data_IF_072698740869
#
_entry.id   IF_072698740869
#
_cell.length_a   1.000
_cell.length_b   1.000
_cell.length_c   1.000
_cell.angle_alpha   90.00
_cell.angle_beta   90.00
_cell.angle_gamma   90.00
#
_symmetry.space_group_name_H-M   'P 1'
#
loop_
_entity.id
_entity.type
_entity.pdbx_description
1 polymer ?
#
# COMPACT_ATOMS: atom_id res chain seq x y z
N UNK A 1 22.67 -0.68 -28.71
CA UNK A 1 21.71 -0.01 -27.44
C UNK A 1 21.17 -0.69 -26.96
N UNK A 2 21.23 -0.96 -25.59
CA UNK A 2 20.71 -1.38 -24.55
C UNK A 2 18.98 -0.98 -24.45
N UNK A 3 18.27 -2.15 -25.15
CA UNK A 3 16.93 -1.59 -24.48
C UNK A 3 16.68 -2.37 -23.17
N UNK A 4 17.03 -1.12 -22.28
CA UNK A 4 16.23 -1.97 -20.58
C UNK A 4 14.79 -2.22 -20.57
N UNK A 5 14.69 -3.19 -20.18
CA UNK A 5 12.97 -3.46 -20.32
C UNK A 5 11.87 -2.74 -20.21
N UNK A 6 10.95 -2.75 -20.44
CA UNK A 6 9.96 -2.03 -20.06
C UNK A 6 9.50 -1.73 -18.64
N UNK A 7 9.45 -2.74 -17.64
CA UNK A 7 9.94 -2.71 -16.34
C UNK A 7 10.85 -1.96 -15.74
N UNK A 8 12.02 -1.60 -16.10
CA UNK A 8 13.10 -1.28 -15.59
C UNK A 8 13.00 0.26 -15.83
N UNK A 9 12.20 0.63 -16.95
CA UNK A 9 12.03 2.15 -17.36
C UNK A 9 11.24 2.35 -16.31
N UNK A 10 9.78 1.61 -16.24
CA UNK A 10 8.78 1.95 -14.99
C UNK A 10 9.39 2.31 -13.68
N UNK A 11 10.06 1.56 -13.82
CA UNK A 11 10.82 1.07 -12.24
C UNK A 11 11.85 2.95 -11.54
N UNK A 12 12.47 3.21 -13.18
CA UNK A 12 12.91 4.25 -12.57
C UNK A 12 12.10 5.88 -12.79
N UNK A 13 11.04 5.31 -13.92
CA UNK A 13 10.37 6.67 -13.61
C UNK A 13 9.49 6.48 -12.15
N UNK A 14 8.71 5.64 -11.35
CA UNK A 14 8.44 5.82 -10.10
C UNK A 14 9.77 6.60 -9.30
N UNK A 15 10.54 6.30 -9.28
CA UNK A 15 11.56 6.53 -8.31
C UNK A 15 12.34 7.81 -8.26
N UNK A 16 12.04 8.54 -9.90
CA UNK A 16 12.39 9.89 -9.96
C UNK A 16 10.95 10.70 -9.58
N UNK A 17 9.97 10.22 -9.85
CA UNK A 17 8.53 10.70 -9.26
C UNK A 17 9.18 11.16 -7.76
N UNK A 18 9.16 9.71 -7.12
CA UNK A 18 9.26 9.95 -5.96
C UNK A 18 10.33 11.25 -5.33
N UNK A 19 11.26 10.82 -5.94
CA UNK A 19 12.58 11.95 -5.42
C UNK A 19 11.99 13.85 -5.54
N UNK A 20 11.25 13.74 -6.71
CA UNK A 20 10.89 15.14 -7.49
C UNK A 20 9.74 15.26 -6.48
N UNK A 21 9.27 14.67 -5.99
CA UNK A 21 7.49 14.84 -4.53
C UNK A 21 8.53 15.21 -3.62
N UNK A 22 9.31 14.31 -2.73
CA UNK A 22 10.13 14.80 -1.70
C UNK A 22 10.93 15.80 -1.52
N UNK A 23 11.85 16.26 -2.89
CA UNK A 23 12.90 17.22 -3.11
C UNK A 23 13.77 16.72 -2.36
N UNK A 24 15.14 17.66 -2.34
CA UNK A 24 16.39 17.58 -1.79
C UNK A 24 16.58 18.11 -0.60
N UNK A 25 16.07 19.23 0.02
CA UNK A 25 15.94 19.95 1.44
C UNK A 25 16.17 18.58 3.03
N UNK A 26 14.60 18.18 2.63
CA UNK A 26 14.34 17.58 3.87
C UNK A 26 13.11 16.20 3.17
N UNK A 27 14.18 15.59 2.39
CA UNK A 27 13.03 14.53 1.41
C UNK A 27 12.37 13.58 2.97
N UNK A 28 13.11 13.15 4.12
CA UNK A 28 12.23 12.59 5.34
C UNK A 28 11.42 12.98 5.83
N UNK A 29 11.49 14.01 5.98
CA UNK A 29 10.47 15.12 6.97
C UNK A 29 9.07 15.03 6.01
N UNK A 30 9.62 15.66 5.14
CA UNK A 30 8.02 15.25 3.67
C UNK A 30 7.57 14.08 3.26
N UNK A 31 8.52 13.15 3.40
CA UNK A 31 7.64 11.87 3.19
C UNK A 31 7.33 10.92 4.48
N UNK A 32 7.79 11.46 5.85
CA UNK A 32 6.53 11.66 7.05
C UNK A 32 5.25 12.56 7.26
N UNK A 33 5.44 13.44 6.63
CA UNK A 33 4.05 14.10 6.33
C UNK A 33 3.20 14.18 5.13
N UNK A 34 3.73 13.15 4.25
CA UNK A 34 2.60 12.24 3.58
C UNK A 34 1.03 12.13 4.24
N UNK A 35 0.05 12.41 3.33
CA UNK A 35 -1.00 10.84 3.89
C UNK A 35 -0.55 9.62 4.46
N UNK A 36 -1.35 9.45 5.27
CA UNK A 36 -0.93 7.41 5.31
C UNK A 36 -1.26 6.86 3.97
N UNK A 37 -1.98 7.06 3.51
CA UNK A 37 -2.23 6.50 1.29
C UNK A 37 -1.39 6.32 1.00
N UNK A 38 -0.55 7.73 1.06
CA UNK A 38 0.69 8.32 0.23
C UNK A 38 1.60 7.69 0.94
N UNK A 39 1.83 7.16 1.91
CA UNK A 39 3.14 6.63 3.00
C UNK A 39 3.14 4.97 1.96
N UNK A 40 2.15 4.81 2.12
CA UNK A 40 1.49 3.30 2.11
C UNK A 40 2.11 2.90 0.46
N UNK A 41 1.78 3.57 -0.58
CA UNK A 41 2.12 3.86 -1.83
C UNK A 41 3.75 4.23 -2.14
N UNK A 42 4.45 5.05 -1.37
CA UNK A 42 5.95 5.47 -1.39
C UNK A 42 6.52 3.58 -0.85
N UNK A 43 5.80 3.18 -0.08
CA UNK A 43 6.75 2.02 0.28
C UNK A 43 6.43 0.70 -1.28
N UNK A 44 5.43 0.77 -1.42
CA UNK A 44 4.42 -0.27 -2.63
C UNK A 44 5.21 0.20 -3.60
N UNK A 45 5.18 1.53 -4.44
CA UNK A 45 6.22 1.93 -5.67
C UNK A 45 7.58 1.44 -5.23
N UNK A 46 7.87 2.09 -4.76
CA UNK A 46 9.95 1.63 -4.60
C UNK A 46 9.84 0.22 -4.30
N UNK A 47 9.62 -0.50 -3.02
CA UNK A 47 9.76 -2.10 -2.59
C UNK A 47 11.36 -2.07 -2.72
N UNK A 48 11.62 -2.91 -3.70
CA UNK A 48 13.01 -3.18 -4.09
C UNK A 48 13.91 -2.07 -3.90
N UNK A 49 13.62 -1.30 -4.96
CA UNK A 49 14.25 0.77 -5.36
C UNK A 49 14.40 1.13 -3.87
N UNK A 50 13.59 1.05 -2.83
CA UNK A 50 13.53 2.33 -1.76
C UNK A 50 14.93 2.25 -1.59
N UNK A 51 15.79 1.56 -1.46
CA UNK A 51 17.50 1.59 -1.17
C UNK A 51 18.24 2.91 -2.06
N UNK A 52 17.74 2.77 -3.43
CA UNK A 52 18.03 3.63 -4.39
C UNK A 52 17.10 5.11 -4.09
N UNK A 53 16.11 5.80 -3.69
CA UNK A 53 15.95 6.78 -2.87
C UNK A 53 16.17 7.07 -1.92
N UNK A 54 16.99 6.37 -0.76
CA UNK A 54 17.44 6.66 0.06
C UNK A 54 19.43 6.97 0.01
N UNK A 55 19.98 6.82 -1.09
CA UNK A 55 20.90 7.12 -1.34
C UNK A 55 21.15 9.13 -1.65
N UNK A 56 20.39 9.52 -1.85
CA UNK A 56 20.31 11.15 -2.00
C UNK A 56 19.75 11.56 -0.60
N UNK A 57 19.99 11.18 0.88
CA UNK A 57 19.21 11.41 1.65
C UNK A 57 20.79 11.61 2.71
N UNK A 58 20.11 12.60 3.51
CA UNK A 58 21.56 12.90 4.55
C UNK A 58 21.57 11.23 5.70
N UNK A 59 22.29 10.79 5.82
CA UNK A 59 22.95 9.64 6.45
C UNK A 59 21.78 9.35 7.74
N UNK A 60 21.41 10.06 8.75
CA UNK A 60 20.83 9.80 10.09
C UNK A 60 19.41 9.41 9.47
N UNK A 61 18.80 9.70 8.58
CA UNK A 61 16.95 9.43 8.07
C UNK A 61 17.29 8.03 6.92
N UNK A 62 18.72 8.31 6.28
CA UNK A 62 18.67 7.36 5.47
C UNK A 62 18.79 6.15 6.26
N UNK A 63 19.62 5.73 7.15
CA UNK A 63 19.68 4.69 8.21
C UNK A 63 18.59 4.45 9.12
N UNK A 64 18.08 5.28 9.29
CA UNK A 64 16.58 4.76 10.08
C UNK A 64 15.23 4.19 9.26
N UNK A 65 15.26 4.97 7.92
CA UNK A 65 14.81 4.02 6.67
C UNK A 65 15.41 2.71 6.34
N UNK A 66 16.51 2.45 6.39
CA UNK A 66 16.86 1.27 5.94
C UNK A 66 17.08 0.11 6.76
N UNK A 67 16.97 0.73 7.85
CA UNK A 67 17.19 -0.64 9.30
C UNK A 67 15.37 -1.23 8.81
N UNK A 68 14.26 -0.25 8.84
CA UNK A 68 13.06 -0.21 8.51
C UNK A 68 12.65 -1.57 7.22
N UNK A 69 13.49 -1.04 6.55
CA UNK A 69 13.27 -1.61 4.57
C UNK A 69 13.55 -3.30 5.42
N UNK A 70 14.96 -3.10 5.91
CA UNK A 70 15.58 -4.20 6.09
C UNK A 70 15.24 -5.36 7.28
N UNK A 71 13.61 -4.68 8.15
CA UNK A 71 13.26 -5.88 8.83
C UNK A 71 12.10 -5.85 8.20
N UNK A 72 11.99 -7.47 7.72
CA UNK A 72 10.46 -8.15 7.24
C UNK A 72 9.28 -7.99 7.70
N UNK A 73 9.34 -7.88 8.78
CA UNK A 73 8.19 -7.94 9.69
C UNK A 73 7.74 -6.48 9.94
N UNK A 74 8.12 -5.20 9.74
CA UNK A 74 7.63 -3.71 9.51
C UNK A 74 6.53 -3.75 8.36
N UNK A 75 5.95 -3.80 9.01
CA UNK A 75 4.07 -3.36 8.33
C UNK A 75 4.14 -2.37 6.93
N UNK A 76 4.99 -1.28 7.00
CA UNK A 76 4.48 -0.65 6.46
C UNK A 76 5.44 -0.75 5.36
N UNK A 77 6.56 -0.96 5.78
CA UNK A 77 7.83 -1.18 4.86
C UNK A 77 7.84 -2.65 4.12
N UNK A 78 7.08 -3.10 4.72
CA UNK A 78 6.39 -4.26 3.88
C UNK A 78 5.06 -4.81 3.94
N UNK A 79 3.82 -3.85 3.31
CA UNK A 79 2.71 -3.80 3.40
C UNK A 79 2.05 -5.01 2.62
N UNK A 80 1.60 -5.96 3.71
CA UNK A 80 0.69 -6.93 3.13
C UNK A 80 -0.51 -6.98 3.84
N UNK A 81 -1.77 -6.83 3.27
CA UNK A 81 -3.11 -7.38 4.24
C UNK A 81 -3.13 -8.87 5.23
N UNK A 82 -3.43 -8.24 5.96
CA UNK A 82 -3.51 -9.36 7.68
C UNK A 82 -3.97 -10.44 7.03
N UNK A 83 -5.11 -10.47 5.85
CA UNK A 83 -5.92 -11.38 5.64
C UNK A 83 -5.93 -11.87 3.84
N UNK A 84 -5.61 -12.62 3.72
CA UNK A 84 -5.62 -12.99 1.94
C UNK A 84 -7.16 -13.02 1.14
N UNK A 85 -6.77 -12.45 -0.26
CA UNK A 85 -8.26 -12.60 -0.84
C UNK A 85 -8.75 -13.59 -0.94
N UNK A 86 -8.26 -14.68 -0.67
CA UNK A 86 -8.82 -16.25 -0.92
C UNK A 86 -9.36 -16.94 0.18
N UNK A 87 -8.75 -16.32 1.42
CA UNK A 87 -9.87 -16.43 2.70
C UNK A 87 -10.35 -15.49 3.33
N UNK A 88 -10.80 -14.14 2.64
CA UNK A 88 -11.71 -13.63 2.58
C UNK A 88 -13.10 -13.70 1.92
N UNK A 89 -12.87 -14.26 0.64
CA UNK A 89 -13.83 -14.47 -0.34
C UNK A 89 -14.45 -16.05 0.38
N UNK A 90 -13.67 -17.02 1.11
CA UNK A 90 -14.31 -17.69 1.81
C UNK A 90 -14.90 -17.94 3.08
N UNK A 91 -14.47 -16.81 3.74
CA UNK A 91 -15.64 -16.10 5.00
C UNK A 91 -16.31 -15.92 4.81
N UNK A 92 -16.07 -14.71 3.97
CA UNK A 92 -17.21 -13.74 3.69
C UNK A 92 -18.44 -13.75 2.92
N UNK A 93 -17.93 -15.04 2.19
CA UNK A 93 -18.92 -15.33 0.66
C UNK A 93 -18.83 -13.60 -0.44
N UNK A 94 -17.95 -13.41 -0.42
CA UNK A 94 -17.29 -12.54 -1.86
C UNK A 94 -16.80 -13.06 -2.66
N UNK A 95 -17.32 -12.60 -4.12
CA UNK A 95 -16.75 -12.84 -5.12
C UNK A 95 -15.25 -12.08 -5.39
N UNK A 96 -14.74 -12.60 -6.41
CA UNK A 96 -13.88 -11.72 -7.09
C UNK A 96 -13.94 -10.58 -7.87
N UNK A 97 -13.64 -9.16 -6.99
CA UNK A 97 -14.39 -8.32 -7.43
C UNK A 97 -13.54 -7.12 -7.23
N UNK A 98 -13.46 -5.63 -8.42
CA UNK A 98 -13.18 -4.13 -7.45
C UNK A 98 -12.86 -3.95 -6.48
N UNK A 99 -14.28 -4.42 -6.05
CA UNK A 99 -14.74 -4.02 -4.48
C UNK A 99 -13.69 -5.08 -3.45
N UNK A 100 -13.75 -6.07 -3.34
CA UNK A 100 -12.70 -7.24 -3.04
C UNK A 100 -11.07 -6.21 -3.11
N UNK A 101 -10.72 -5.45 -3.87
CA UNK A 101 -9.70 -5.34 -4.07
C UNK A 101 -9.24 -4.31 -3.04
N UNK A 102 -10.88 -3.56 -3.37
CA UNK A 102 -10.39 -1.91 -2.18
C UNK A 102 -10.96 -2.40 -1.31
N UNK A 103 -11.07 -3.61 -0.67
CA UNK A 103 -11.25 -4.09 0.77
C UNK A 103 -9.55 -4.11 1.29
N UNK A 104 -8.97 -5.55 0.49
CA UNK A 104 -8.25 -5.64 0.62
C UNK A 104 -6.77 -4.56 0.83
N UNK A 105 -7.02 -3.82 0.02
CA UNK A 105 -6.14 -1.76 0.02
C UNK A 105 -6.50 -1.18 1.31
N UNK A 106 -7.72 -1.29 2.03
CA UNK A 106 -7.94 -0.92 2.87
C UNK A 106 -7.58 -1.57 4.43
N UNK A 107 -7.84 -3.09 4.28
CA UNK A 107 -7.15 -3.91 5.28
C UNK A 107 -5.58 -3.62 5.71
N UNK A 108 -4.82 -3.64 4.59
CA UNK A 108 -3.48 -3.48 4.53
C UNK A 108 -3.04 -2.49 4.85
N UNK A 109 -3.90 -0.88 4.59
CA UNK A 109 -3.69 0.31 5.13
C UNK A 109 -3.50 0.07 6.91
N UNK A 110 -4.83 -0.31 7.10
CA UNK A 110 -4.83 -0.48 8.66
C UNK A 110 -3.78 -1.41 8.91
N UNK A 111 -3.21 -2.51 8.78
CA UNK A 111 -2.40 -3.02 9.48
C UNK A 111 -0.57 -2.09 9.00
N UNK A 112 -0.72 -1.59 7.82
CA UNK A 112 0.62 -0.89 7.72
C UNK A 112 0.75 -0.02 8.92
N UNK A 113 -0.23 0.66 9.54
CA UNK A 113 -0.33 2.08 10.68
C UNK A 113 -0.81 1.16 11.91
N UNK A 114 -0.72 -0.22 12.10
CA UNK A 114 -0.73 -0.58 13.49
C UNK A 114 -1.86 -1.07 14.06
N UNK A 115 -2.95 -0.69 13.19
CA UNK A 115 -4.50 -1.10 13.47
C UNK A 115 -5.43 -2.18 13.23
N UNK A 116 -4.46 -3.26 13.05
CA UNK A 116 -4.88 -4.64 13.01
C UNK A 116 -3.26 -5.57 13.12
N UNK A 117 -3.65 -6.08 14.06
CA UNK A 117 -2.62 -7.24 14.36
C UNK A 117 -2.73 -8.75 14.10
N UNK A 118 -4.09 -9.32 14.10
CA UNK A 118 -4.41 -10.42 13.48
C UNK A 118 -5.77 -10.90 12.52
N UNK A 119 -5.73 -12.20 12.31
CA UNK A 119 -7.03 -12.52 11.47
C UNK A 119 -8.14 -11.67 11.98
N UNK A 120 -8.61 -12.21 13.31
CA UNK A 120 -9.63 -11.48 13.88
C UNK A 120 -10.08 -10.37 13.95
N UNK A 121 -9.60 -9.76 14.55
CA UNK A 121 -9.59 -8.41 14.08
C UNK A 121 -9.67 -7.80 12.43
N UNK A 122 -9.02 -8.59 11.06
CA UNK A 122 -9.38 -7.80 9.78
C UNK A 122 -10.62 -8.42 9.39
N UNK A 123 -10.78 -9.88 9.87
CA UNK A 123 -12.38 -9.54 9.54
C UNK A 123 -13.83 -8.99 10.08
N UNK A 124 -13.26 -8.75 11.56
CA UNK A 124 -14.20 -7.69 11.49
C UNK A 124 -14.20 -6.28 11.22
N UNK A 125 -13.07 -6.02 10.61
CA UNK A 125 -12.77 -4.72 10.03
C UNK A 125 -13.36 -5.13 8.81
N UNK A 126 -13.38 -6.35 8.28
CA UNK A 126 -13.64 -6.38 6.73
C UNK A 126 -15.65 -6.26 7.11
N UNK A 127 -16.09 -7.10 7.54
CA UNK A 127 -17.40 -6.59 8.07
C UNK A 127 -18.07 -5.25 8.13
N UNK A 128 -17.07 -4.64 9.02
CA UNK A 128 -17.50 -3.10 8.50
C UNK A 128 -17.49 -2.24 7.73
N UNK A 129 -16.70 -2.59 7.04
CA UNK A 129 -15.97 -1.98 5.74
C UNK A 129 -16.68 -1.94 4.73
N UNK A 130 -17.33 -3.56 4.63
CA UNK A 130 -18.45 -4.06 3.89
C UNK A 130 -19.51 -3.34 3.90
N UNK A 131 -20.39 -2.99 5.39
CA UNK A 131 -21.27 -2.21 6.05
C UNK A 131 -21.50 -1.33 5.57
N UNK A 132 -20.34 -0.37 6.10
CA UNK A 132 -20.31 1.09 5.30
C UNK A 132 -20.06 1.79 3.77
N UNK A 133 -20.00 0.19 2.92
CA UNK A 133 -19.81 0.32 1.61
C UNK A 133 -20.64 -0.49 0.75
N UNK A 134 -22.45 -0.72 0.79
CA UNK A 134 -22.80 -1.88 -0.17
C UNK A 134 -22.76 -1.25 -0.92
N UNK A 135 -22.99 -2.68 -1.99
CA UNK A 135 -23.24 -2.67 -3.50
C UNK A 135 -24.07 -1.79 -3.91
N UNK A 136 -24.09 -0.73 -4.96
CA UNK A 136 -25.15 0.16 -5.31
C UNK A 136 -26.11 -1.14 -6.15
N UNK A 137 -26.83 -1.53 -5.32
CA UNK A 137 -27.81 -2.23 -6.19
C UNK A 137 -28.81 -0.97 -6.96
N UNK A 138 -28.24 -0.63 -7.80
CA UNK A 138 -28.94 -0.09 -8.99
C UNK A 138 -29.65 -1.06 -10.26
N UNK A 139 -30.08 -1.87 -10.24
CA UNK A 139 -31.19 -2.58 -11.26
C UNK A 139 -32.73 -1.83 -11.34
N UNK A 140 -33.02 -0.54 -11.70
CA UNK A 140 -34.09 0.06 -11.84
C UNK A 140 -35.20 -0.77 -12.35
N UNK A 141 -36.43 -0.90 -12.48
CA UNK A 141 -37.18 -2.20 -12.47
C UNK A 141 -37.58 -1.59 -14.02
N UNK A 142 -37.53 -2.37 -15.01
CA UNK A 142 -38.10 -2.23 -16.34
C UNK A 142 -39.36 -2.25 -16.10
N UNK A 143 -39.80 -1.49 -16.09
CA UNK A 143 -41.56 -1.06 -16.47
C UNK A 143 -41.99 -1.75 -17.67
N UNK A 144 -43.46 -2.43 -17.80
CA UNK A 144 -43.88 -3.36 -18.76
C UNK A 144 -44.38 -2.54 -19.95
#
# INVERSE_FOLDING_TARGET
>A
LLRSSRRLQQRVEQLRRWRQRLGAEAPAQRAEGLSEWERLRLQRDLEDDLPALLLDWPTAPATAWLARWRNPDDPLFHPRAAIDGLTLQRELGLPASPRLGALLQHLMQLRAFGRLQGRLEALEAAQRWLAAHPVDSKAAPRRG
#
